data_IF_188758651753
#
_entry.id   IF_188758651753
#
_cell.length_a   1.000
_cell.length_b   1.000
_cell.length_c   1.000
_cell.angle_alpha   90.00
_cell.angle_beta   90.00
_cell.angle_gamma   90.00
#
_symmetry.space_group_name_H-M   'P 1'
#
loop_
_entity.id
_entity.type
_entity.pdbx_description
1 polymer ?
#
# COMPACT_ATOMS: atom_id res chain seq x y z
N UNK A 1 16.01 20.01 14.19
CA UNK A 1 15.92 19.98 12.25
C UNK A 1 16.31 18.65 12.34
N UNK A 2 17.19 17.72 12.72
CA UNK A 2 17.75 17.01 12.13
C UNK A 2 16.79 15.69 12.68
N UNK A 3 15.86 16.07 13.86
CA UNK A 3 14.94 14.85 13.93
C UNK A 3 13.65 15.11 12.36
N UNK A 4 13.19 16.20 12.65
CA UNK A 4 12.50 16.25 11.47
C UNK A 4 12.74 15.49 9.76
N UNK A 5 13.86 15.89 9.42
CA UNK A 5 14.60 15.05 8.26
C UNK A 5 15.02 13.68 8.12
N UNK A 6 15.40 13.26 9.59
CA UNK A 6 15.42 11.67 9.60
C UNK A 6 14.18 11.18 9.79
N UNK A 7 13.03 11.73 10.09
CA UNK A 7 11.88 11.12 9.84
C UNK A 7 11.35 10.96 8.44
N UNK A 8 11.41 12.18 7.57
CA UNK A 8 11.16 12.46 6.66
C UNK A 8 12.15 10.95 5.93
N UNK A 9 13.28 11.23 6.06
CA UNK A 9 14.09 10.59 5.36
C UNK A 9 13.41 8.30 5.63
N UNK A 10 13.21 8.08 7.16
CA UNK A 10 12.87 7.36 7.81
C UNK A 10 11.92 6.78 7.00
N UNK A 11 10.79 7.55 6.32
CA UNK A 11 9.37 7.33 6.24
C UNK A 11 9.55 7.30 4.92
N UNK A 12 10.54 7.82 4.18
CA UNK A 12 10.55 7.67 2.49
C UNK A 12 11.36 6.23 2.51
N UNK A 13 11.92 6.08 3.30
CA UNK A 13 12.97 4.80 3.14
C UNK A 13 12.13 3.46 3.75
N UNK A 14 10.83 3.40 3.83
CA UNK A 14 10.32 2.54 3.92
C UNK A 14 10.33 2.09 5.82
N UNK A 15 11.28 2.77 6.02
CA UNK A 15 11.70 2.16 7.98
C UNK A 15 10.66 3.02 8.73
N UNK A 16 9.57 2.39 9.27
CA UNK A 16 8.35 2.58 9.78
C UNK A 16 8.70 2.20 11.28
N UNK A 17 9.52 2.86 11.97
CA UNK A 17 9.17 2.80 13.47
C UNK A 17 7.67 2.81 14.02
N UNK A 18 7.24 2.41 14.93
CA UNK A 18 6.36 2.91 16.48
C UNK A 18 5.36 3.63 15.57
N UNK A 19 5.46 4.99 15.22
CA UNK A 19 5.10 5.93 15.15
C UNK A 19 3.64 6.16 13.94
N UNK A 20 3.66 5.24 12.81
CA UNK A 20 3.39 5.56 11.69
C UNK A 20 2.98 6.83 11.08
N UNK A 21 2.58 7.16 10.25
CA UNK A 21 2.29 7.99 9.27
C UNK A 21 0.69 8.94 9.29
N UNK A 22 0.89 10.14 9.78
CA UNK A 22 -0.23 11.17 10.02
C UNK A 22 -0.86 12.05 9.11
N UNK A 23 -1.45 11.78 8.46
CA UNK A 23 -2.12 12.82 7.70
C UNK A 23 -3.22 14.21 7.97
N UNK A 24 -2.85 15.34 8.15
CA UNK A 24 -3.86 16.66 8.64
C UNK A 24 -4.84 16.87 7.77
N UNK A 25 -6.21 16.37 7.92
CA UNK A 25 -7.33 16.88 6.58
C UNK A 25 -8.08 17.88 7.30
N UNK A 26 -8.75 18.72 6.34
CA UNK A 26 -10.22 19.59 7.69
C UNK A 26 -10.95 19.16 8.04
N UNK A 27 -11.41 17.66 7.64
CA UNK A 27 -12.79 16.93 8.64
C UNK A 27 -11.94 16.04 9.11
N UNK A 28 -10.56 15.94 9.77
CA UNK A 28 -9.93 15.24 10.83
C UNK A 28 -8.95 14.66 10.20
N UNK A 29 -7.71 13.81 11.16
CA UNK A 29 -6.85 13.79 10.93
C UNK A 29 -6.94 11.90 10.73
N UNK A 30 -6.13 11.35 9.54
CA UNK A 30 -5.82 10.05 8.82
C UNK A 30 -4.43 9.24 9.16
N UNK A 31 -4.25 8.44 10.53
CA UNK A 31 -3.15 8.05 10.70
C UNK A 31 -2.83 6.30 11.00
N UNK A 32 -1.92 6.32 9.36
CA UNK A 32 -1.51 4.95 9.19
C UNK A 32 -0.51 4.03 9.89
N UNK A 33 -0.54 3.67 11.16
CA UNK A 33 0.46 2.77 11.75
C UNK A 33 0.68 1.87 11.54
N UNK A 34 1.79 1.12 11.73
CA UNK A 34 2.68 -0.32 11.31
C UNK A 34 1.48 -1.47 11.33
N UNK A 35 1.24 -1.69 10.15
CA UNK A 35 -0.21 -3.09 9.73
C UNK A 35 0.32 -4.33 11.40
N UNK A 36 -0.96 -4.36 12.05
CA UNK A 36 -0.84 -6.04 11.80
C UNK A 36 -0.78 -7.10 10.92
N UNK A 37 -0.60 -8.36 11.20
CA UNK A 37 -0.36 -9.15 10.52
C UNK A 37 -1.91 -9.92 10.03
N UNK A 38 -2.53 -9.52 10.68
CA UNK A 38 -4.39 -9.89 10.40
C UNK A 38 -4.72 -8.59 9.15
N UNK A 39 -4.51 -7.35 9.39
CA UNK A 39 -4.81 -6.26 8.53
C UNK A 39 -4.10 -6.45 7.11
N UNK A 40 -2.85 -6.78 7.59
CA UNK A 40 -2.05 -7.33 6.05
C UNK A 40 -3.03 -8.48 5.30
N UNK A 41 -2.97 -9.69 5.96
CA UNK A 41 -4.02 -10.29 4.98
C UNK A 41 -5.61 -9.98 4.55
N UNK A 42 -5.96 -8.83 5.67
CA UNK A 42 -7.05 -8.09 4.81
C UNK A 42 -6.98 -8.00 3.61
N UNK A 43 -6.38 -7.06 3.86
CA UNK A 43 -5.55 -6.00 2.42
C UNK A 43 -5.45 -6.29 1.49
N UNK A 44 -4.36 -7.91 1.22
CA UNK A 44 -3.90 -9.03 0.59
C UNK A 44 -5.07 -9.47 -0.40
N UNK A 45 -5.94 -9.89 0.78
CA UNK A 45 -6.91 -10.50 0.41
C UNK A 45 -8.30 -9.51 -0.83
N UNK A 46 -8.08 -8.25 -0.29
CA UNK A 46 -9.07 -7.03 -0.99
C UNK A 46 -8.47 -6.84 -2.35
N UNK A 47 -6.60 -7.18 -2.38
CA UNK A 47 -6.22 -7.02 -3.64
C UNK A 47 -6.04 -8.03 -4.53
N UNK A 48 -6.29 -9.20 -4.05
CA UNK A 48 -6.00 -10.14 -4.90
C UNK A 48 -7.01 -10.73 -5.42
N UNK A 49 -8.65 -10.53 -4.71
CA UNK A 49 -9.81 -10.29 -5.13
C UNK A 49 -9.91 -9.06 -6.35
N UNK A 50 -9.92 -8.09 -6.40
CA UNK A 50 -9.87 -7.34 -7.03
C UNK A 50 -9.35 -7.49 -8.40
N UNK A 51 -8.23 -8.47 -8.74
CA UNK A 51 -7.74 -8.05 -9.91
C UNK A 51 -6.40 -7.07 -9.92
N UNK A 52 -5.81 -6.66 -9.15
CA UNK A 52 -5.04 -5.62 -9.00
C UNK A 52 -3.59 -6.11 -9.19
N UNK A 53 -2.65 -5.85 -10.13
CA UNK A 53 -1.43 -6.67 -10.03
C UNK A 53 -0.24 -5.41 -9.50
N UNK A 54 0.81 -5.96 -9.56
CA UNK A 54 1.41 -4.82 -9.04
C UNK A 54 2.19 -4.18 -10.55
N UNK A 55 1.88 -4.63 -11.59
CA UNK A 55 2.43 -4.32 -12.95
C UNK A 55 1.80 -3.18 -13.25
N UNK A 56 0.52 -3.57 -12.61
CA UNK A 56 -0.72 -2.22 -13.29
C UNK A 56 -0.58 -1.25 -12.38
N UNK A 57 0.36 -1.42 -10.66
CA UNK A 57 0.17 -0.14 -10.21
C UNK A 57 1.21 0.73 -10.88
N UNK A 58 2.40 -0.37 -11.47
CA UNK A 58 3.55 0.68 -11.99
C UNK A 58 2.79 1.43 -13.49
N UNK A 59 2.29 0.54 -14.07
CA UNK A 59 2.20 1.20 -15.13
C UNK A 59 1.14 2.31 -14.91
N UNK A 60 0.40 2.02 -13.93
CA UNK A 60 -0.96 3.08 -13.66
C UNK A 60 -0.60 4.94 -13.95
N UNK A 61 0.49 4.64 -13.67
CA UNK A 61 1.09 6.06 -13.56
C UNK A 61 1.36 6.82 -15.03
N UNK A 62 1.00 6.13 -16.62
CA UNK A 62 0.80 6.74 -17.52
C UNK A 62 -0.97 7.04 -17.84
N UNK A 63 -1.48 6.07 -17.13
CA UNK A 63 -3.50 6.73 -17.00
C UNK A 63 -3.58 6.47 -15.88
N UNK A 64 -3.56 7.59 -15.18
CA UNK A 64 -4.03 7.53 -13.70
C UNK A 64 -5.60 7.59 -13.54
N UNK A 65 -6.34 8.19 -14.48
CA UNK A 65 -8.07 8.44 -14.77
C UNK A 65 -8.14 7.10 -14.61
N UNK A 66 -8.12 6.25 -15.49
CA UNK A 66 -8.73 4.72 -15.79
C UNK A 66 -8.21 4.12 -14.52
N UNK A 67 -6.92 4.01 -14.04
CA UNK A 67 -6.81 3.19 -12.25
C UNK A 67 -7.81 3.90 -11.03
N UNK A 68 -8.34 5.00 -11.23
CA UNK A 68 -8.92 5.38 -10.46
C UNK A 68 -10.17 4.90 -10.42
N UNK A 69 -10.82 5.22 -12.09
CA UNK A 69 -11.99 4.51 -12.53
C UNK A 69 -12.04 2.65 -12.16
N UNK A 70 -11.51 2.15 -11.60
CA UNK A 70 -11.27 0.41 -12.01
C UNK A 70 -10.78 0.25 -10.66
N UNK A 71 -10.12 0.80 -9.75
CA UNK A 71 -9.51 0.65 -8.47
C UNK A 71 -9.87 1.60 -7.20
N UNK A 72 -10.21 3.00 -7.66
CA UNK A 72 -10.29 3.67 -6.53
C UNK A 72 -10.70 3.12 -5.29
N UNK A 73 -12.44 2.62 -5.73
CA UNK A 73 -13.07 1.89 -4.41
C UNK A 73 -11.87 1.38 -4.02
N UNK A 74 -11.31 0.31 -4.35
CA UNK A 74 -10.36 -0.60 -3.74
C UNK A 74 -9.26 0.14 -3.00
N UNK A 75 -8.91 1.10 -3.41
CA UNK A 75 -7.89 1.83 -2.63
C UNK A 75 -8.57 2.59 -1.28
N UNK A 76 -9.93 3.13 -1.40
CA UNK A 76 -10.41 3.52 -0.81
C UNK A 76 -10.57 2.61 0.91
N UNK A 77 -11.05 1.49 0.58
CA UNK A 77 -10.70 0.05 1.27
C UNK A 77 -9.78 -0.40 1.72
N UNK A 78 -8.84 -0.16 1.18
CA UNK A 78 -7.56 -0.48 1.84
C UNK A 78 -6.88 0.33 2.22
N UNK A 79 -6.69 1.43 2.44
CA UNK A 79 -6.47 2.79 3.19
C UNK A 79 -7.38 2.62 4.67
N UNK A 80 -8.90 2.43 4.50
CA UNK A 80 -9.94 2.00 5.68
C UNK A 80 -9.23 1.30 6.38
N UNK A 81 -8.72 0.19 5.76
CA UNK A 81 -8.49 -1.11 6.70
C UNK A 81 -7.35 -1.02 7.45
N UNK A 82 -6.34 -0.27 6.61
CA UNK A 82 -5.13 0.10 7.09
C UNK A 82 -5.23 0.78 8.52
N UNK A 83 -5.94 2.35 8.25
CA UNK A 83 -6.16 2.75 9.66
C UNK A 83 -6.78 2.35 10.64
N UNK A 84 -7.84 1.30 10.56
CA UNK A 84 -8.96 0.68 11.40
C UNK A 84 -8.23 -0.38 12.06
N UNK A 85 -6.83 -1.20 11.36
CA UNK A 85 -5.90 -2.10 11.93
C UNK A 85 -6.17 -2.81 13.11
N UNK A 86 -7.31 -2.88 13.14
CA UNK A 86 -7.69 -3.62 14.62
C UNK A 86 -8.86 -4.83 14.12
N UNK A 87 -8.34 -6.16 14.96
CA UNK A 87 -9.08 -7.46 14.42
C UNK A 87 -11.01 -6.97 14.81
N UNK A 88 -11.80 -6.86 15.98
CA UNK A 88 -12.84 -6.86 15.45
C UNK A 88 -13.32 -5.41 14.41
N UNK A 89 -12.70 -4.65 14.27
CA UNK A 89 -13.18 -3.55 13.53
C UNK A 89 -13.03 -3.97 11.89
N UNK A 90 -12.37 -4.61 11.60
CA UNK A 90 -11.88 -5.35 10.36
C UNK A 90 -13.15 -6.86 9.78
N UNK A 91 -13.39 -7.05 11.05
CA UNK A 91 -14.44 -8.05 10.82
C UNK A 91 -15.69 -7.85 10.45
N UNK A 92 -16.12 -6.14 10.16
CA UNK A 92 -17.55 -5.97 9.71
C UNK A 92 -17.04 -5.11 8.47
N UNK A 93 -17.80 -5.33 7.52
CA UNK A 93 -17.33 -4.27 6.12
C UNK A 93 -17.85 -2.56 6.57
N UNK A 94 -18.85 -2.63 7.65
CA UNK A 94 -19.29 -1.51 7.83
C UNK A 94 -18.65 -0.68 8.34
N UNK A 95 -17.35 -0.95 8.80
CA UNK A 95 -16.33 -0.07 9.40
C UNK A 95 -15.58 0.03 8.32
N UNK A 96 -15.48 -0.67 7.79
CA UNK A 96 -13.91 -0.10 6.03
C UNK A 96 -15.39 0.57 5.35
N UNK A 97 -16.02 0.26 5.37
CA UNK A 97 -17.23 1.50 4.56
C UNK A 97 -17.57 2.51 5.01
N UNK A 98 -17.60 2.61 5.92
CA UNK A 98 -17.88 3.95 6.32
C UNK A 98 -16.31 5.20 6.01
N UNK A 99 -15.52 4.55 6.75
CA UNK A 99 -14.17 5.13 7.11
C UNK A 99 -13.92 5.54 5.26
N UNK A 100 -14.24 4.96 4.46
CA UNK A 100 -13.96 4.84 2.89
C UNK A 100 -14.71 5.97 2.18
N UNK A 101 -15.62 5.67 2.76
CA UNK A 101 -17.18 7.24 2.34
C UNK A 101 -16.30 8.42 2.91
N UNK A 102 -15.99 8.20 4.01
CA UNK A 102 -15.55 9.87 4.63
C UNK A 102 -13.91 10.15 4.05
N UNK A 103 -13.03 9.28 3.57
CA UNK A 103 -12.28 9.34 2.66
C UNK A 103 -12.93 10.03 1.16
N UNK A 104 -13.86 9.41 0.85
CA UNK A 104 -14.38 9.62 -0.50
C UNK A 104 -14.77 11.26 -0.76
N UNK A 105 -15.43 11.75 0.48
CA UNK A 105 -15.66 13.41 0.45
C UNK A 105 -14.56 13.99 1.20
N UNK A 106 -13.29 13.41 2.09
CA UNK A 106 -12.58 14.71 2.47
C UNK A 106 -11.03 14.80 1.56
N UNK A 107 -10.95 13.69 1.05
CA UNK A 107 -9.57 13.59 0.49
C UNK A 107 -9.32 14.00 -1.31
N UNK A 108 -8.21 14.73 -1.42
CA UNK A 108 -8.07 14.81 -2.66
C UNK A 108 -7.84 13.35 -3.35
N UNK A 109 -7.49 13.08 -4.82
CA UNK A 109 -7.24 11.73 -5.60
C UNK A 109 -5.73 11.84 -5.04
N UNK A 110 -4.50 12.96 -5.21
CA UNK A 110 -3.73 12.46 -5.45
C UNK A 110 -3.24 11.97 -3.69
N UNK A 111 -3.90 12.40 -2.78
CA UNK A 111 -3.73 12.34 -1.53
C UNK A 111 -4.13 10.69 -0.83
N UNK A 112 -5.16 10.08 -1.68
CA UNK A 112 -5.64 8.96 -1.19
C UNK A 112 -4.91 7.86 -2.61
N UNK A 113 -3.95 8.50 -3.21
CA UNK A 113 -3.13 7.89 -4.09
C UNK A 113 -1.87 7.73 -3.04
N UNK A 114 -1.13 8.56 -2.24
CA UNK A 114 -0.08 8.55 -1.63
C UNK A 114 -0.65 7.84 -0.55
N UNK A 115 -1.55 7.77 0.10
CA UNK A 115 -1.72 6.77 1.26
C UNK A 115 -1.75 5.60 1.08
N UNK A 116 -2.36 5.14 -0.21
CA UNK A 116 -2.42 3.53 -1.15
C UNK A 116 -1.14 3.47 -1.04
N UNK A 117 -0.27 3.98 -1.96
CA UNK A 117 1.12 3.84 -2.20
C UNK A 117 1.78 3.40 -0.67
N UNK A 118 1.28 3.72 0.30
CA UNK A 118 2.23 3.88 1.63
C UNK A 118 1.50 2.72 2.18
N UNK A 119 0.04 2.17 1.88
CA UNK A 119 -0.08 1.19 2.81
C UNK A 119 0.08 -0.04 2.44
N UNK A 120 0.16 -0.11 1.11
CA UNK A 120 0.50 -0.99 0.08
C UNK A 120 2.63 -1.87 0.70
N UNK A 121 3.42 -0.59 0.97
CA UNK A 121 4.86 -0.43 1.71
C UNK A 121 4.55 -0.83 2.98
N UNK A 122 3.61 -0.72 3.95
CA UNK A 122 3.24 -1.02 4.80
C UNK A 122 3.09 -2.38 4.86
N UNK A 123 2.19 -2.92 4.08
CA UNK A 123 2.03 -4.60 3.84
C UNK A 123 3.17 -5.33 3.37
N UNK A 124 4.52 -4.59 3.12
CA UNK A 124 5.28 -5.60 2.63
C UNK A 124 5.20 -6.19 1.24
N UNK A 125 4.30 -5.83 0.39
CA UNK A 125 3.76 -5.94 -0.62
C UNK A 125 5.20 -5.92 -2.01
N UNK A 126 5.91 -4.85 -1.56
CA UNK A 126 6.71 -4.17 -2.27
C UNK A 126 8.03 -4.81 -1.95
N UNK A 127 8.43 -5.19 -0.94
CA UNK A 127 9.41 -5.88 -0.21
C UNK A 127 9.24 -7.38 -0.83
N UNK A 128 8.37 -8.00 -0.63
CA UNK A 128 8.25 -9.55 -1.19
C UNK A 128 8.18 -9.54 -2.36
N UNK A 129 8.10 -8.40 -3.60
CA UNK A 129 7.79 -8.57 -5.00
C UNK A 129 9.35 -8.39 -5.06
N UNK A 130 10.29 -7.62 -4.62
CA UNK A 130 11.65 -7.38 -4.59
C UNK A 130 12.46 -8.51 -4.25
N UNK A 131 12.51 -9.15 -3.29
CA UNK A 131 12.51 -10.76 -3.02
C UNK A 131 12.65 -11.63 -3.80
N UNK A 132 11.35 -11.68 -4.28
CA UNK A 132 10.80 -12.33 -5.41
C UNK A 132 11.81 -12.56 -6.65
N UNK A 133 12.29 -11.34 -7.75
CA UNK A 133 12.48 -10.82 -8.17
C UNK A 133 14.28 -10.88 -8.19
N UNK A 134 14.62 -10.90 -6.98
CA UNK A 134 15.95 -11.20 -6.56
C UNK A 134 15.58 -12.75 -6.65
N UNK A 135 15.36 -13.49 -6.21
CA UNK A 135 15.33 -14.86 -6.20
C UNK A 135 15.23 -15.35 -7.40
N UNK A 136 14.60 -14.92 -8.44
CA UNK A 136 13.70 -15.15 -10.14
C UNK A 136 15.43 -14.85 -10.54
N UNK A 137 16.22 -13.96 -10.61
CA UNK A 137 16.87 -13.05 -11.02
C UNK A 137 18.18 -14.25 -10.47
N UNK A 138 18.47 -14.74 -9.32
CA UNK A 138 19.30 -15.67 -8.71
C UNK A 138 19.35 -16.84 -9.82
N UNK A 139 18.16 -17.28 -10.31
CA UNK A 139 18.07 -19.00 -10.65
C UNK A 139 18.04 -18.32 -11.94
N UNK A 140 17.94 -17.33 -12.79
CA UNK A 140 18.36 -17.16 -14.24
C UNK A 140 19.52 -16.86 -14.11
N UNK A 141 20.66 -16.79 -13.27
CA UNK A 141 21.67 -16.44 -13.59
C UNK A 141 22.34 -17.78 -13.29
N UNK A 142 21.80 -18.57 -12.54
CA UNK A 142 22.31 -19.80 -12.40
C UNK A 142 22.20 -21.02 -14.03
N UNK A 143 20.97 -20.52 -14.39
CA UNK A 143 20.44 -21.05 -15.81
C UNK A 143 20.88 -20.87 -17.42
N UNK A 144 21.35 -19.25 -17.25
CA UNK A 144 21.70 -18.45 -17.98
C UNK A 144 22.92 -18.42 -18.83
N UNK A 145 23.96 -18.75 -18.22
CA UNK A 145 25.45 -19.66 -18.25
C UNK A 145 25.30 -20.24 -19.74
N UNK A 146 24.32 -21.15 -19.26
CA UNK A 146 24.35 -22.60 -20.21
C UNK A 146 23.77 -22.51 -21.42
N UNK A 147 22.84 -20.79 -21.73
CA UNK A 147 22.04 -20.72 -22.95
C UNK A 147 23.79 -19.53 -23.60
N UNK A 148 24.05 -19.09 -22.98
CA UNK A 148 25.07 -18.45 -23.48
C UNK A 148 26.54 -18.94 -24.01
N UNK A 149 26.68 -20.35 -23.55
CA UNK A 149 27.35 -20.82 -24.17
C UNK A 149 26.84 -21.61 -25.06
N UNK A 150 25.88 -21.52 -25.83
CA UNK A 150 25.36 -21.75 -26.45
C UNK A 150 25.61 -20.83 -27.57
#
# INVERSE_FOLDING_TARGET
MNNDENRVQAAAAGVILDRGVRYKLAGGDVTIRPLRFGTVLVISQMVAESGLTLEKIEDGGNDQMRMFAEYGDLMLRCVAAAELNEKEKLASDDHIRERADFYRDNLTVFQIYELFVHVLNLSGIQAFKNTISLLLNLKEKSLSPKRKGS
#
